data_IF_719242939897
#
_entry.id   IF_719242939897
#
_cell.length_a   1.000
_cell.length_b   1.000
_cell.length_c   1.000
_cell.angle_alpha   90.00
_cell.angle_beta   90.00
_cell.angle_gamma   90.00
#
_symmetry.space_group_name_H-M   'P 1'
#
loop_
_entity.id
_entity.type
_entity.pdbx_description
1 polymer ?
#
# COMPACT_ATOMS: atom_id res chain seq x y z
N UNK A 1 30.52 45.08 -9.32
CA UNK A 1 32.15 44.95 -9.32
C UNK A 1 32.53 43.60 -9.06
N UNK A 2 33.22 42.73 -10.05
CA UNK A 2 33.64 41.63 -9.44
C UNK A 2 34.89 41.62 -8.24
N UNK A 3 34.63 40.74 -7.32
CA UNK A 3 35.61 41.33 -6.52
C UNK A 3 36.76 40.55 -6.65
N UNK A 4 38.12 40.45 -6.37
CA UNK A 4 38.96 39.20 -6.73
C UNK A 4 39.04 38.24 -5.61
N UNK A 5 38.84 37.11 -5.85
CA UNK A 5 39.21 35.62 -4.81
C UNK A 5 39.77 35.67 -4.06
N UNK A 6 40.00 36.49 -2.92
CA UNK A 6 41.06 36.45 -1.92
C UNK A 6 40.41 35.79 -0.53
N UNK A 7 40.70 35.76 0.84
CA UNK A 7 40.52 34.74 1.51
C UNK A 7 39.23 35.91 2.44
N UNK A 8 39.77 37.19 2.55
CA UNK A 8 38.60 38.26 2.87
C UNK A 8 37.62 38.75 2.56
N UNK A 9 37.31 38.63 0.80
CA UNK A 9 36.41 38.26 0.42
C UNK A 9 35.47 37.64 0.41
N UNK A 10 35.84 36.43 0.39
CA UNK A 10 35.16 34.62 0.46
C UNK A 10 34.31 35.17 1.93
N UNK A 11 34.95 35.39 2.88
CA UNK A 11 34.58 35.74 4.84
C UNK A 11 33.53 36.82 4.36
N UNK A 12 33.52 38.04 3.83
CA UNK A 12 32.22 38.64 3.42
C UNK A 12 31.73 38.30 2.78
N UNK A 13 31.70 37.83 1.48
CA UNK A 13 30.40 37.39 0.12
C UNK A 13 29.66 35.70 1.66
N UNK A 14 30.31 35.16 2.59
CA UNK A 14 29.46 34.26 3.33
C UNK A 14 28.66 35.17 4.32
N UNK A 15 29.28 36.21 4.86
CA UNK A 15 28.85 37.04 5.94
C UNK A 15 27.27 37.48 5.26
N UNK A 16 27.30 38.38 3.84
CA UNK A 16 26.09 38.98 2.68
C UNK A 16 24.87 37.55 3.13
N UNK A 17 25.70 36.10 2.61
CA UNK A 17 24.37 35.60 2.28
C UNK A 17 23.87 34.85 3.34
N UNK A 18 24.57 34.79 4.36
CA UNK A 18 24.19 34.47 6.10
C UNK A 18 22.64 35.65 6.04
N UNK A 19 23.67 36.51 6.22
CA UNK A 19 22.12 37.76 6.29
C UNK A 19 21.06 37.66 5.17
N UNK A 20 21.50 37.46 3.93
CA UNK A 20 20.15 37.17 2.75
C UNK A 20 19.63 35.80 3.62
N UNK A 21 20.09 35.11 4.07
CA UNK A 21 19.27 33.92 4.13
C UNK A 21 18.32 34.51 5.22
N UNK A 22 18.37 34.99 6.35
CA UNK A 22 18.25 35.24 7.68
C UNK A 22 17.25 36.12 7.19
N UNK A 23 17.02 37.19 6.63
CA UNK A 23 16.12 38.44 6.22
C UNK A 23 15.19 37.68 4.94
N UNK A 24 15.29 36.71 3.85
CA UNK A 24 14.05 35.41 3.44
C UNK A 24 13.46 34.88 4.73
N UNK A 25 14.05 34.35 5.66
CA UNK A 25 13.73 33.40 6.69
C UNK A 25 12.64 34.45 7.06
N UNK A 26 12.63 35.30 8.18
CA UNK A 26 12.17 36.46 8.31
C UNK A 26 11.40 37.11 7.69
N UNK A 27 11.13 37.24 6.30
CA UNK A 27 10.50 38.01 5.23
C UNK A 27 10.45 39.47 5.02
N UNK A 28 11.95 39.79 5.40
CA UNK A 28 12.24 41.12 5.37
C UNK A 28 13.53 41.21 4.20
N UNK A 29 13.28 40.49 3.37
CA UNK A 29 14.52 40.62 2.57
C UNK A 29 14.01 41.80 0.97
N UNK A 30 14.81 42.07 1.06
CA UNK A 30 14.31 43.08 -0.32
C UNK A 30 15.44 43.00 -1.40
N UNK A 31 15.11 42.80 -2.55
CA UNK A 31 16.72 41.85 -3.65
C UNK A 31 16.82 43.23 -3.88
N UNK A 32 16.26 44.63 -4.19
CA UNK A 32 17.19 45.66 -4.95
C UNK A 32 18.28 46.30 -3.78
N UNK A 33 17.83 45.88 -2.72
CA UNK A 33 18.93 46.52 -1.48
C UNK A 33 20.05 45.53 -1.77
N UNK A 34 19.88 44.29 -2.05
CA UNK A 34 21.44 43.59 -2.23
C UNK A 34 22.12 43.52 -4.10
N UNK A 35 21.05 43.51 -4.70
CA UNK A 35 21.30 43.74 -6.17
C UNK A 35 20.93 44.81 -6.91
N UNK A 36 21.22 46.39 -6.77
CA UNK A 36 20.58 47.32 -7.08
C UNK A 36 21.01 47.68 -8.97
N UNK A 37 21.89 46.83 -9.33
CA UNK A 37 21.96 46.91 -10.60
C UNK A 37 21.55 45.82 -11.34
N UNK A 38 20.89 45.13 -11.16
CA UNK A 38 20.45 43.55 -11.67
C UNK A 38 19.21 44.07 -12.35
N UNK A 39 18.95 43.48 -14.04
CA UNK A 39 18.42 43.75 -14.27
C UNK A 39 16.57 43.11 -13.78
N UNK A 40 16.78 42.14 -12.34
CA UNK A 40 15.88 41.33 -12.23
C UNK A 40 15.11 42.48 -11.18
N UNK A 41 15.57 43.43 -10.71
CA UNK A 41 15.12 44.34 -9.78
C UNK A 41 13.59 44.57 -9.73
N UNK A 42 13.32 45.08 -11.08
CA UNK A 42 11.81 45.06 -11.70
C UNK A 42 10.99 44.38 -11.54
N UNK A 43 11.63 42.75 -11.87
CA UNK A 43 10.57 41.73 -11.85
C UNK A 43 10.91 41.28 -10.28
N UNK A 44 11.45 41.28 -9.32
CA UNK A 44 11.27 41.06 -8.46
C UNK A 44 10.50 42.57 -7.26
N UNK A 45 10.18 43.87 -7.78
CA UNK A 45 9.40 45.08 -7.89
C UNK A 45 8.34 44.65 -8.11
N UNK A 46 7.34 43.94 -9.00
CA UNK A 46 6.39 43.34 -9.46
C UNK A 46 5.98 42.46 -8.48
N UNK A 47 6.89 41.48 -8.27
CA UNK A 47 6.54 40.40 -7.72
C UNK A 47 6.31 41.10 -6.19
N UNK A 48 6.69 42.29 -5.30
CA UNK A 48 6.35 42.66 -4.00
C UNK A 48 5.24 43.72 -4.18
N UNK A 49 4.97 44.51 -5.44
CA UNK A 49 3.91 45.27 -5.24
C UNK A 49 2.09 44.20 -5.56
N UNK A 50 2.37 43.26 -6.33
CA UNK A 50 1.98 42.47 -6.55
C UNK A 50 0.96 41.61 -5.05
N UNK A 51 2.02 41.73 -3.91
CA UNK A 51 1.94 41.40 -2.52
C UNK A 51 0.66 42.05 -2.15
N UNK A 52 0.50 43.42 -2.41
CA UNK A 52 -0.30 44.51 -2.02
C UNK A 52 -1.34 44.95 -2.59
N UNK A 53 -1.92 44.06 -3.98
CA UNK A 53 -3.12 43.88 -4.77
C UNK A 53 -3.81 42.81 -4.35
N UNK A 54 -5.17 43.19 -3.40
CA UNK A 54 -5.87 41.99 -3.35
C UNK A 54 -6.09 41.12 -4.53
N UNK A 55 -5.53 40.10 -5.00
CA UNK A 55 -5.57 39.47 -5.32
C UNK A 55 -7.57 38.89 -5.67
N UNK A 56 -8.14 39.56 -6.47
CA UNK A 56 -9.97 39.09 -6.40
C UNK A 56 -9.28 37.44 -7.05
N UNK A 57 -9.16 36.62 -6.13
CA UNK A 57 -9.94 35.05 -6.06
C UNK A 57 -10.82 34.61 -5.86
N UNK A 58 -11.69 33.67 -6.44
CA UNK A 58 -12.48 33.16 -6.33
C UNK A 58 -12.96 32.32 -5.04
N UNK A 59 -14.01 32.25 -4.33
CA UNK A 59 -13.91 31.75 -3.38
C UNK A 59 -13.50 30.26 -3.13
N UNK A 60 -12.91 29.38 -2.19
CA UNK A 60 -12.68 28.14 -2.69
C UNK A 60 -13.60 26.82 -2.91
N UNK A 61 -15.19 27.33 -2.46
CA UNK A 61 -16.25 26.44 -2.50
C UNK A 61 -16.54 26.71 -4.60
N UNK A 62 -16.09 27.12 -4.93
CA UNK A 62 -16.20 27.71 -6.71
C UNK A 62 -15.39 27.31 -7.16
N UNK A 63 -13.94 27.64 -6.67
CA UNK A 63 -12.57 27.06 -7.12
C UNK A 63 -12.84 25.07 -6.92
N UNK A 64 -13.12 24.60 -6.02
CA UNK A 64 -13.11 23.48 -5.79
C UNK A 64 -14.39 22.93 -6.58
N UNK A 65 -15.53 23.31 -6.71
CA UNK A 65 -16.12 22.67 -7.92
C UNK A 65 -16.23 22.76 -9.17
N UNK A 66 -15.20 23.90 -9.59
CA UNK A 66 -14.62 23.60 -10.63
C UNK A 66 -13.73 22.69 -10.96
N UNK A 67 -12.29 22.79 -9.62
CA UNK A 67 -11.77 22.16 -9.72
C UNK A 67 -11.99 20.48 -9.88
N UNK A 68 -13.24 20.01 -9.22
CA UNK A 68 -13.51 18.77 -8.97
C UNK A 68 -14.40 18.79 -10.59
N UNK A 69 -14.85 18.87 -10.73
CA UNK A 69 -15.45 18.60 -12.22
C UNK A 69 -14.66 18.37 -13.36
N UNK A 70 -13.64 19.28 -13.66
CA UNK A 70 -12.44 19.17 -14.44
C UNK A 70 -11.64 17.69 -14.31
N UNK A 71 -11.39 17.62 -13.09
CA UNK A 71 -10.67 16.16 -12.37
C UNK A 71 -11.32 15.18 -12.70
N UNK A 72 -12.39 15.23 -12.21
CA UNK A 72 -13.22 13.89 -12.24
C UNK A 72 -13.70 13.12 -13.28
N UNK A 73 -13.15 13.60 -14.68
CA UNK A 73 -12.98 13.23 -16.02
C UNK A 73 -12.34 11.57 -16.27
N UNK A 74 -11.16 11.77 -15.45
CA UNK A 74 -9.71 10.92 -15.29
C UNK A 74 -10.14 10.30 -14.20
N UNK A 75 -10.99 10.20 -13.28
CA UNK A 75 -11.00 9.26 -11.80
C UNK A 75 -12.17 8.39 -11.96
N UNK A 76 -11.95 7.56 -11.27
CA UNK A 76 -12.77 6.34 -11.00
C UNK A 76 -13.95 6.58 -10.25
N UNK A 77 -15.38 6.45 -10.43
CA UNK A 77 -16.19 6.53 -9.64
C UNK A 77 -16.11 6.39 -8.08
N UNK A 78 -15.11 5.37 -7.67
CA UNK A 78 -15.47 5.31 -6.42
C UNK A 78 -14.13 6.28 -5.69
N UNK A 79 -13.25 7.15 -6.24
CA UNK A 79 -12.48 8.43 -6.24
C UNK A 79 -13.56 9.35 -6.25
N UNK A 80 -14.24 9.10 -6.73
CA UNK A 80 -14.72 11.02 -7.21
C UNK A 80 -16.08 10.59 -5.61
N UNK A 81 -16.31 9.89 -5.47
CA UNK A 81 -17.61 9.42 -4.35
C UNK A 81 -16.64 10.20 -2.66
N UNK A 82 -15.18 9.93 -3.05
CA UNK A 82 -14.12 10.12 -1.95
C UNK A 82 -14.31 11.13 -2.08
N UNK A 83 -13.74 12.35 -2.77
CA UNK A 83 -13.44 13.28 -3.12
C UNK A 83 -14.37 14.15 -2.69
N UNK A 84 -15.32 13.77 -3.35
CA UNK A 84 -16.93 14.05 -3.47
C UNK A 84 -16.95 14.69 -1.92
N UNK A 85 -17.53 13.46 -0.84
CA UNK A 85 -17.61 13.13 0.83
C UNK A 85 -16.63 14.02 1.63
N UNK A 86 -14.87 13.91 0.60
CA UNK A 86 -13.90 14.91 1.51
C UNK A 86 -14.46 16.68 1.21
N UNK A 87 -14.86 17.16 0.24
CA UNK A 87 -15.02 18.01 0.30
C UNK A 87 -16.23 18.64 0.96
N UNK A 88 -17.29 18.12 1.00
CA UNK A 88 -18.57 18.26 1.40
C UNK A 88 -18.38 18.22 2.89
N UNK A 89 -17.94 17.13 3.52
CA UNK A 89 -17.82 16.90 4.75
C UNK A 89 -16.89 17.72 5.37
N UNK A 90 -15.37 18.15 4.90
CA UNK A 90 -14.43 18.54 5.64
C UNK A 90 -13.88 19.87 5.30
N UNK A 91 -14.07 20.29 3.80
CA UNK A 91 -13.15 20.90 3.16
C UNK A 91 -14.19 22.38 2.55
N UNK A 92 -15.30 21.92 2.38
CA UNK A 92 -16.11 23.00 2.55
C UNK A 92 -16.93 24.11 3.75
N UNK A 93 -16.92 23.07 4.25
CA UNK A 93 -17.66 23.86 5.92
C UNK A 93 -16.31 24.40 6.70
N UNK A 94 -15.29 24.33 6.22
CA UNK A 94 -13.50 25.09 6.58
C UNK A 94 -13.23 26.00 6.07
N UNK A 95 -13.26 25.66 4.54
CA UNK A 95 -12.84 27.37 3.47
C UNK A 95 -13.82 27.72 2.55
N UNK A 96 -14.76 27.09 2.55
CA UNK A 96 -15.61 27.12 1.47
C UNK A 96 -16.12 28.56 0.99
N UNK A 97 -16.14 29.36 1.97
CA UNK A 97 -16.47 30.93 1.81
C UNK A 97 -15.10 31.85 2.26
N UNK A 98 -13.81 31.34 2.11
CA UNK A 98 -12.71 32.27 1.85
C UNK A 98 -12.07 31.98 0.84
N UNK A 99 -11.86 33.10 -0.10
CA UNK A 99 -11.10 33.51 -1.17
C UNK A 99 -9.75 32.37 -1.03
N UNK A 100 -9.61 31.75 -2.48
CA UNK A 100 -8.32 30.86 -2.26
C UNK A 100 -7.09 31.03 -2.32
N UNK A 101 -6.46 32.88 -2.51
CA UNK A 101 -5.32 33.49 -2.28
C UNK A 101 -5.38 34.14 -0.73
N UNK A 102 -6.11 33.92 -0.13
CA UNK A 102 -6.11 34.40 1.04
C UNK A 102 -5.93 33.69 2.15
N UNK A 103 -6.11 31.90 1.91
CA UNK A 103 -5.62 30.65 2.51
C UNK A 103 -4.55 30.78 2.94
N UNK A 104 -3.99 31.19 4.70
CA UNK A 104 -2.58 30.81 4.97
C UNK A 104 -2.38 29.54 5.15
N UNK A 105 -1.02 29.47 5.32
CA UNK A 105 -0.63 28.67 6.17
C UNK A 105 -1.16 28.00 7.36
N UNK A 106 -1.07 28.72 8.46
CA UNK A 106 -1.63 28.26 9.82
C UNK A 106 -3.57 28.02 9.45
N UNK A 107 -4.12 28.43 8.64
CA UNK A 107 -5.43 27.77 8.87
C UNK A 107 -5.31 26.50 8.14
N UNK A 108 -4.50 26.32 7.49
CA UNK A 108 -4.14 24.73 6.86
C UNK A 108 -4.15 23.87 8.13
N UNK A 109 -3.09 24.44 8.95
CA UNK A 109 -2.13 23.29 10.32
C UNK A 109 -3.37 23.82 11.30
N UNK A 110 -3.74 24.93 11.21
CA UNK A 110 -5.26 24.65 12.18
C UNK A 110 -6.02 23.40 12.09
N UNK A 111 -6.74 23.53 10.69
CA UNK A 111 -7.82 22.62 10.41
C UNK A 111 -7.32 21.23 10.45
N UNK A 112 -5.62 21.09 9.94
CA UNK A 112 -4.93 19.24 10.54
C UNK A 112 -5.48 19.12 11.73
N UNK A 113 -5.02 20.43 12.66
CA UNK A 113 -4.90 20.13 14.29
C UNK A 113 -6.57 19.49 14.40
N UNK A 114 -7.67 20.31 14.07
CA UNK A 114 -9.04 20.19 14.68
C UNK A 114 -9.28 18.68 13.86
N UNK A 115 -8.76 18.23 12.86
CA UNK A 115 -9.31 17.04 12.27
C UNK A 115 -8.39 15.72 13.21
N UNK A 116 -7.57 16.01 13.75
CA UNK A 116 -7.08 14.88 14.94
C UNK A 116 -7.75 14.81 15.99
N UNK A 117 -8.77 15.90 16.41
CA UNK A 117 -9.74 16.07 17.50
C UNK A 117 -10.64 15.61 16.82
N UNK A 118 -11.26 15.56 15.81
CA UNK A 118 -12.56 14.93 15.55
C UNK A 118 -12.49 13.13 15.58
N UNK A 119 -13.77 12.52 16.47
CA UNK A 119 -13.87 11.46 16.75
C UNK A 119 -13.98 10.29 15.74
N UNK A 120 -13.26 9.80 15.61
CA UNK A 120 -13.38 8.38 14.41
C UNK A 120 -14.62 7.69 15.33
N UNK A 121 -14.30 6.57 14.03
CA UNK A 121 -15.74 5.41 14.11
C UNK A 121 -15.75 4.73 15.24
N UNK A 122 -14.06 4.48 15.92
CA UNK A 122 -13.94 4.15 17.74
C UNK A 122 -13.89 4.78 18.41
N UNK A 123 -14.74 6.08 18.54
CA UNK A 123 -14.59 6.92 19.58
C UNK A 123 -12.90 7.82 19.88
N UNK A 124 -12.03 7.04 19.40
CA UNK A 124 -11.08 7.71 18.79
C UNK A 124 -10.38 8.60 18.15
N UNK A 125 -9.38 9.69 18.01
CA UNK A 125 -9.00 10.93 17.08
C UNK A 125 -9.21 9.87 15.38
N UNK A 126 -9.20 10.68 14.24
CA UNK A 126 -8.82 10.40 12.98
C UNK A 126 -7.39 9.80 12.92
N UNK A 127 -7.67 9.05 12.51
CA UNK A 127 -5.96 7.92 12.15
C UNK A 127 -5.25 9.11 11.02
N UNK A 128 -3.60 8.87 11.27
CA UNK A 128 -2.74 9.66 10.20
C UNK A 128 -3.19 9.52 8.84
N UNK A 129 -3.46 8.27 8.47
CA UNK A 129 -3.71 8.01 7.66
C UNK A 129 -4.93 8.83 6.63
N UNK A 130 -5.72 8.66 7.82
CA UNK A 130 -6.83 9.41 7.52
C UNK A 130 -7.37 10.58 7.10
N UNK A 131 -6.27 11.77 8.05
CA UNK A 131 -5.85 12.97 8.13
C UNK A 131 -5.13 13.27 6.50
N UNK A 132 -4.27 12.22 6.13
CA UNK A 132 -3.48 12.67 5.38
C UNK A 132 -4.89 12.61 4.13
N UNK A 133 -5.25 11.51 4.19
CA UNK A 133 -6.83 11.33 2.85
C UNK A 133 -6.56 12.49 2.63
N UNK A 134 -7.62 13.06 3.64
CA UNK A 134 -8.59 14.77 3.74
C UNK A 134 -7.64 15.73 3.60
N UNK A 135 -6.36 15.95 3.69
CA UNK A 135 -5.66 16.69 3.21
C UNK A 135 -4.69 17.10 2.24
N UNK A 136 -5.15 15.77 1.24
CA UNK A 136 -4.44 15.85 -0.13
C UNK A 136 -5.81 16.11 -1.14
N UNK A 137 -6.99 16.34 -1.43
CA UNK A 137 -7.62 17.06 -1.96
C UNK A 137 -7.23 18.50 -1.76
N UNK A 138 -7.45 18.88 -0.66
CA UNK A 138 -6.90 20.44 -0.47
C UNK A 138 -5.22 20.77 -0.72
N UNK A 139 -4.31 20.02 -0.37
CA UNK A 139 -3.51 20.51 -1.16
C UNK A 139 -3.67 20.55 -2.91
N UNK A 140 -4.09 19.69 -3.55
CA UNK A 140 -4.38 19.84 -4.81
C UNK A 140 -5.36 20.83 -5.63
N UNK A 141 -6.18 21.05 -4.83
CA UNK A 141 -7.28 22.16 -5.19
C UNK A 141 -6.32 23.90 -4.80
N UNK A 142 -5.71 23.50 -3.60
CA UNK A 142 -4.88 25.14 -3.42
C UNK A 142 -3.24 25.41 -4.17
N UNK A 143 -2.73 24.34 -4.76
CA UNK A 143 -1.58 23.92 -5.61
C UNK A 143 -2.36 24.75 -7.03
N UNK A 144 -3.77 24.10 -7.95
CA UNK A 144 -3.90 24.79 -8.99
C UNK A 144 -4.49 26.05 -8.99
N UNK A 145 -4.65 26.63 -7.76
CA UNK A 145 -5.20 27.40 -7.46
C UNK A 145 -3.92 28.66 -7.43
N UNK A 146 -3.32 28.34 -7.10
CA UNK A 146 -2.05 28.97 -6.94
C UNK A 146 -1.71 28.85 -8.35
N UNK A 147 -1.16 28.15 -9.04
CA UNK A 147 -1.06 27.75 -10.68
C UNK A 147 -1.86 28.61 -11.43
N UNK A 148 -3.21 28.82 -11.17
CA UNK A 148 -4.28 29.56 -11.98
C UNK A 148 -3.70 31.31 -11.74
N UNK A 149 -3.85 31.38 -10.57
CA UNK A 149 -4.14 32.87 -10.28
C UNK A 149 -2.57 33.38 -9.70
N UNK A 150 -1.46 32.80 -10.00
CA UNK A 150 -0.09 33.11 -9.98
C UNK A 150 -0.12 33.71 -8.80
N UNK A 151 -0.20 32.94 -7.49
CA UNK A 151 0.52 33.37 -6.09
C UNK A 151 0.95 31.99 -5.36
N UNK A 152 1.75 32.32 -4.08
CA UNK A 152 2.46 30.70 -3.50
C UNK A 152 1.70 30.17 -3.02
N UNK A 153 1.71 28.90 -3.20
CA UNK A 153 0.97 28.20 -2.72
C UNK A 153 1.04 28.20 -1.40
N UNK A 154 0.17 28.29 -0.14
CA UNK A 154 -0.24 28.37 0.98
C UNK A 154 0.35 27.01 1.56
N UNK A 155 0.27 25.82 0.97
CA UNK A 155 0.46 24.28 1.08
C UNK A 155 2.24 24.05 1.37
N UNK A 156 2.59 25.12 0.83
CA UNK A 156 4.18 24.69 0.53
C UNK A 156 5.05 24.99 2.10
N UNK A 157 5.88 23.07 1.80
CA UNK A 157 6.29 22.80 3.11
C UNK A 157 5.76 22.40 4.15
N UNK A 158 3.92 21.78 3.79
CA UNK A 158 3.57 20.87 4.73
C UNK A 158 3.35 19.51 4.52
N UNK A 159 4.30 19.01 5.26
CA UNK A 159 4.96 17.75 5.40
C UNK A 159 3.57 16.96 5.58
N UNK A 160 3.43 15.49 4.76
CA UNK A 160 2.09 14.61 5.43
C UNK A 160 2.61 14.10 7.23
N UNK A 161 1.78 13.66 8.13
CA UNK A 161 1.70 13.17 8.71
C UNK A 161 2.56 11.17 8.87
N UNK A 162 3.53 11.46 9.69
CA UNK A 162 4.14 9.88 9.63
C UNK A 162 3.00 8.90 9.97
N UNK A 163 2.61 8.18 9.13
CA UNK A 163 1.66 6.51 9.07
C UNK A 163 2.77 5.64 9.69
N UNK A 164 2.14 5.09 11.13
CA UNK A 164 2.92 3.81 11.22
C UNK A 164 2.81 2.72 10.35
N UNK A 165 3.83 2.23 10.22
CA UNK A 165 3.98 0.69 9.43
C UNK A 165 2.94 -0.35 10.00
N UNK A 166 1.91 -1.09 9.20
CA UNK A 166 1.29 -2.01 9.92
C UNK A 166 1.84 -3.16 9.29
N UNK A 167 1.82 -4.05 10.26
CA UNK A 167 2.51 -5.48 10.29
C UNK A 167 1.82 -6.27 9.69
N UNK A 168 1.71 -7.18 8.60
CA UNK A 168 1.10 -8.25 8.07
C UNK A 168 1.40 -9.48 9.08
N UNK A 169 0.02 -10.10 8.94
CA UNK A 169 -0.15 -11.19 10.20
C UNK A 169 -0.87 -12.21 9.07
N UNK A 170 0.36 -12.70 8.46
CA UNK A 170 0.03 -14.33 7.53
C UNK A 170 -0.87 -15.06 8.72
N UNK A 171 -1.54 -15.93 8.24
CA UNK A 171 -1.81 -17.31 9.00
C UNK A 171 -0.74 -18.23 8.52
N UNK A 172 -0.32 -19.80 9.49
CA UNK A 172 0.44 -20.34 9.39
C UNK A 172 0.05 -21.43 8.46
N UNK A 173 0.49 -22.68 7.83
CA UNK A 173 -0.42 -23.93 7.33
C UNK A 173 -1.17 -24.77 7.69
N UNK A 174 -1.12 -24.42 9.22
CA UNK A 174 -1.85 -25.76 9.75
C UNK A 174 -3.26 -24.29 10.82
N UNK A 175 -2.96 -23.22 10.49
CA UNK A 175 -4.22 -22.28 10.99
C UNK A 175 -5.13 -22.31 9.24
N UNK A 176 -4.41 -22.25 8.45
CA UNK A 176 -5.11 -22.77 6.48
C UNK A 176 -5.94 -23.68 6.71
N UNK A 177 -5.07 -24.86 6.99
CA UNK A 177 -5.49 -25.98 7.31
C UNK A 177 -6.92 -26.09 7.82
N UNK A 178 -7.17 -25.88 9.33
CA UNK A 178 -8.21 -25.86 10.35
C UNK A 178 -9.14 -24.92 9.67
N UNK A 179 -8.73 -23.60 9.50
CA UNK A 179 -9.72 -22.67 8.19
C UNK A 179 -10.70 -23.44 7.28
N UNK A 180 -9.64 -24.24 6.61
CA UNK A 180 -10.44 -25.10 5.17
C UNK A 180 -11.24 -26.21 5.42
N UNK A 181 -10.83 -27.37 6.85
CA UNK A 181 -11.25 -28.25 7.27
C UNK A 181 -12.95 -27.67 8.32
N UNK A 182 -12.97 -26.79 9.03
CA UNK A 182 -13.65 -26.21 9.68
C UNK A 182 -15.27 -25.37 9.26
N UNK A 183 -14.41 -24.34 7.80
CA UNK A 183 -15.33 -24.28 7.08
C UNK A 183 -16.52 -24.67 6.64
N UNK A 184 -18.09 -24.01 6.70
CA UNK A 184 -19.13 -24.55 6.43
C UNK A 184 -18.71 -24.90 4.82
N UNK A 185 -18.83 -26.59 4.29
CA UNK A 185 -18.76 -26.97 3.04
C UNK A 185 -19.10 -26.02 1.49
N UNK A 186 -20.01 -25.22 1.48
CA UNK A 186 -20.50 -24.06 0.73
C UNK A 186 -19.29 -23.00 0.56
N UNK A 187 -18.45 -22.47 1.51
CA UNK A 187 -17.27 -21.39 1.71
C UNK A 187 -15.58 -22.27 1.53
N UNK A 188 -15.73 -23.75 1.29
CA UNK A 188 -15.01 -24.53 1.34
C UNK A 188 -14.03 -24.07 0.54
N UNK A 189 -14.32 -23.94 -1.26
CA UNK A 189 -13.82 -23.18 -2.19
C UNK A 189 -13.41 -22.25 -2.15
N UNK A 190 -14.38 -21.06 -1.60
CA UNK A 190 -14.36 -19.47 -1.92
C UNK A 190 -12.82 -19.50 -1.23
N UNK A 191 -12.13 -19.90 0.03
CA UNK A 191 -11.07 -19.76 0.98
C UNK A 191 -9.67 -20.49 0.49
N UNK A 192 -10.15 -21.90 -0.04
CA UNK A 192 -9.28 -22.47 -1.26
C UNK A 192 -8.83 -21.41 -1.92
N UNK A 193 -9.26 -21.00 -2.81
CA UNK A 193 -9.11 -19.67 -4.15
C UNK A 193 -7.99 -19.10 -3.37
N UNK A 194 -8.86 -18.56 -2.03
CA UNK A 194 -8.47 -17.47 -1.42
C UNK A 194 -6.76 -17.20 -0.74
N UNK A 195 -6.66 -18.51 -0.39
CA UNK A 195 -5.32 -18.87 0.67
C UNK A 195 -4.51 -18.89 -0.70
N UNK A 196 -4.75 -19.42 -1.81
CA UNK A 196 -3.42 -20.52 -2.87
C UNK A 196 -3.54 -19.79 -3.88
N UNK A 197 -4.05 -18.42 -4.18
CA UNK A 197 -4.48 -17.83 -5.87
C UNK A 197 -3.91 -16.42 -5.39
N UNK A 198 -3.53 -15.96 -4.17
CA UNK A 198 -3.32 -14.67 -3.70
C UNK A 198 -4.43 -13.60 -4.29
N UNK A 199 -5.41 -13.73 -5.03
CA UNK A 199 -6.36 -12.88 -5.69
C UNK A 199 -6.80 -11.64 -4.66
N UNK A 200 -7.01 -10.45 -5.10
CA UNK A 200 -7.76 -9.45 -4.07
C UNK A 200 -8.92 -9.47 -4.06
N UNK A 201 -9.60 -9.07 -2.89
CA UNK A 201 -10.69 -9.34 -2.09
C UNK A 201 -12.10 -9.31 -3.82
N UNK A 202 -11.92 -7.98 -3.86
CA UNK A 202 -12.43 -7.51 -5.17
C UNK A 202 -12.72 -8.18 -6.44
N UNK A 203 -11.28 -8.70 -6.80
CA UNK A 203 -11.13 -10.36 -7.83
C UNK A 203 -12.19 -11.18 -7.45
N UNK A 204 -12.06 -11.54 -6.86
CA UNK A 204 -12.58 -12.87 -5.59
C UNK A 204 -14.04 -13.28 -6.28
N UNK A 205 -14.25 -11.94 -5.74
CA UNK A 205 -15.83 -11.80 -5.50
C UNK A 205 -16.87 -11.67 -7.32
N UNK A 206 -15.78 -10.97 -7.95
CA UNK A 206 -15.81 -10.52 -9.43
C UNK A 206 -15.43 -11.49 -10.39
N UNK A 207 -15.43 -12.67 -9.79
CA UNK A 207 -14.55 -14.10 -10.35
C UNK A 207 -15.51 -14.42 -11.11
N UNK A 208 -15.57 -14.53 -12.84
CA UNK A 208 -16.72 -15.02 -13.69
C UNK A 208 -16.18 -16.49 -14.44
N UNK A 209 -16.93 -17.42 -14.29
CA UNK A 209 -16.04 -18.93 -15.04
C UNK A 209 -15.65 -18.91 -16.52
N UNK A 210 -15.82 -17.57 -17.11
CA UNK A 210 -15.63 -17.80 -18.57
C UNK A 210 -14.15 -16.69 -18.35
N UNK A 211 -14.04 -16.76 -16.85
CA UNK A 211 -12.51 -16.31 -16.66
C UNK A 211 -11.48 -17.38 -15.82
N UNK A 212 -11.92 -18.79 -15.42
CA UNK A 212 -10.81 -20.02 -15.28
C UNK A 212 -10.96 -20.79 -16.37
N UNK A 213 -9.68 -20.92 -16.70
CA UNK A 213 -9.41 -22.39 -17.99
C UNK A 213 -8.75 -23.28 -17.17
N UNK A 214 -9.39 -24.70 -17.35
CA UNK A 214 -9.03 -25.78 -16.33
C UNK A 214 -8.44 -26.21 -17.07
N UNK A 215 -7.65 -26.10 -18.42
CA UNK A 215 -7.25 -27.06 -18.86
C UNK A 215 -5.76 -26.77 -18.80
N UNK A 216 -5.75 -25.08 -18.67
CA UNK A 216 -4.41 -24.24 -18.58
C UNK A 216 -4.32 -24.22 -17.37
N UNK A 217 -4.89 -24.72 -16.46
CA UNK A 217 -5.04 -24.43 -14.93
C UNK A 217 -4.64 -23.10 -14.89
N UNK A 218 -5.57 -21.89 -15.17
CA UNK A 218 -5.16 -20.27 -15.13
C UNK A 218 -6.23 -19.77 -14.84
N UNK A 219 -6.57 -18.05 -14.14
CA UNK A 219 -7.56 -17.80 -13.68
C UNK A 219 -7.29 -16.13 -14.55
N UNK A 220 -7.77 -15.74 -15.47
CA UNK A 220 -7.86 -14.61 -16.45
C UNK A 220 -8.77 -13.48 -15.66
N UNK A 221 -7.68 -12.57 -14.82
CA UNK A 221 -7.80 -11.45 -13.55
C UNK A 221 -8.31 -10.24 -14.77
N UNK A 222 -9.83 -10.71 -15.21
CA UNK A 222 -10.24 -9.40 -15.84
C UNK A 222 -10.93 -8.27 -15.03
N UNK A 223 -11.65 -8.82 -14.13
CA UNK A 223 -12.74 -7.88 -13.56
C UNK A 223 -12.74 -8.03 -11.98
N UNK A 224 -12.91 -7.01 -11.31
CA UNK A 224 -13.44 -6.65 -10.20
C UNK A 224 -14.73 -6.10 -9.76
N UNK A 225 -15.08 -6.85 -8.47
CA UNK A 225 -16.42 -6.43 -7.72
C UNK A 225 -16.60 -5.21 -7.03
N UNK A 226 -16.75 -4.18 -6.93
CA UNK A 226 -16.69 -3.47 -6.55
C UNK A 226 -18.07 -2.00 -5.58
N UNK A 227 -18.05 -1.71 -4.66
CA UNK A 227 -19.61 -1.19 -4.84
C UNK A 227 -21.13 -2.12 -5.59
N UNK A 228 -21.08 -3.01 -5.84
CA UNK A 228 -21.78 -3.49 -6.12
C UNK A 228 -22.61 -3.45 -8.06
N UNK A 229 -20.73 -2.96 -8.46
CA UNK A 229 -20.53 -2.89 -9.55
C UNK A 229 -19.45 -3.67 -10.28
N UNK A 230 -19.28 -4.47 -11.18
CA UNK A 230 -18.73 -5.48 -11.92
C UNK A 230 -17.48 -4.25 -12.81
N UNK A 231 -16.53 -3.88 -12.26
CA UNK A 231 -15.34 -2.75 -12.95
C UNK A 231 -14.27 -3.83 -13.50
N UNK A 232 -14.06 -3.30 -14.92
CA UNK A 232 -12.67 -3.71 -15.53
C UNK A 232 -11.63 -3.58 -15.27
N UNK A 233 -10.90 -4.31 -14.52
CA UNK A 233 -9.23 -4.54 -14.05
C UNK A 233 -8.43 -3.48 -15.52
N UNK A 234 -8.37 -2.20 -15.43
CA UNK A 234 -7.32 -1.35 -16.39
C UNK A 234 -5.93 -0.95 -16.14
N UNK A 235 -5.63 -1.69 -15.25
CA UNK A 235 -4.12 -1.08 -15.04
C UNK A 235 -3.06 -2.58 -15.43
N UNK A 236 -2.06 -2.12 -15.85
CA UNK A 236 -1.28 -3.57 -16.60
C UNK A 236 -0.87 -4.36 -15.51
N UNK A 237 -0.85 -4.13 -13.60
CA UNK A 237 -0.18 -5.22 -13.09
C UNK A 237 -1.74 -5.67 -12.43
N UNK A 238 -2.71 -5.27 -12.76
CA UNK A 238 -4.14 -6.03 -12.31
C UNK A 238 -5.02 -6.97 -13.18
N UNK A 239 -4.15 -6.65 -15.04
CA UNK A 239 -5.13 -7.70 -15.72
C UNK A 239 -3.90 -8.87 -15.94
N UNK A 240 -3.95 -9.77 -14.97
CA UNK A 240 -2.69 -11.36 -15.18
C UNK A 240 -3.22 -12.28 -14.96
N UNK A 241 -2.76 -13.20 -16.03
CA UNK A 241 -2.85 -14.17 -15.31
C UNK A 241 -2.41 -15.62 -13.83
N UNK A 242 -3.14 -15.41 -13.15
CA UNK A 242 -2.85 -16.44 -12.44
C UNK A 242 -3.02 -18.04 -12.67
N UNK A 243 -1.80 -19.04 -11.79
CA UNK A 243 -1.68 -19.95 -12.07
C UNK A 243 -2.58 -21.03 -11.05
N UNK A 244 -2.79 -22.16 -11.36
CA UNK A 244 -3.43 -22.96 -10.21
C UNK A 244 -2.66 -23.94 -9.83
N UNK A 245 -2.66 -24.09 -8.49
CA UNK A 245 -2.36 -25.55 -8.09
C UNK A 245 -3.73 -26.67 -8.30
N UNK A 246 -3.00 -27.94 -8.62
CA UNK A 246 -4.45 -29.00 -8.25
C UNK A 246 -5.49 -28.74 -7.54
N UNK A 247 -5.45 -28.93 -6.17
CA UNK A 247 -6.05 -28.57 -5.10
C UNK A 247 -6.72 -26.96 -5.45
N UNK A 248 -6.58 -26.06 -5.80
CA UNK A 248 -7.75 -25.12 -5.87
C UNK A 248 -8.28 -25.22 -7.63
N UNK A 249 -7.65 -26.02 -8.54
CA UNK A 249 -8.54 -26.85 -9.94
C UNK A 249 -9.77 -27.60 -9.16
N UNK A 250 -9.28 -28.00 -8.11
CA UNK A 250 -10.07 -29.38 -7.88
C UNK A 250 -11.26 -28.43 -7.12
N UNK A 251 -11.00 -28.32 -6.26
CA UNK A 251 -12.23 -27.50 -5.55
C UNK A 251 -13.32 -26.22 -6.56
N UNK A 252 -12.41 -25.75 -7.32
CA UNK A 252 -13.18 -24.45 -8.74
C UNK A 252 -13.95 -25.86 -9.36
N UNK A 253 -13.76 -27.45 -9.86
CA UNK A 253 -14.74 -28.14 -10.61
C UNK A 253 -16.05 -28.62 -9.82
N UNK A 254 -15.34 -28.58 -8.13
CA UNK A 254 -16.49 -28.93 -7.60
C UNK A 254 -17.64 -27.81 -7.00
N UNK A 255 -16.93 -26.72 -7.05
CA UNK A 255 -17.84 -25.15 -6.94
C UNK A 255 -18.36 -25.16 -8.41
N UNK A 256 -18.04 -25.47 -9.85
CA UNK A 256 -18.78 -25.80 -11.00
C UNK A 256 -19.43 -26.19 -10.87
N UNK A 257 -20.15 -27.77 -10.21
CA UNK A 257 -21.56 -28.31 -9.65
C UNK A 257 -22.18 -27.54 -9.35
N UNK A 258 -21.70 -26.37 -8.40
CA UNK A 258 -23.00 -25.50 -7.51
C UNK A 258 -22.80 -24.35 -8.31
N UNK A 259 -22.44 -23.67 -8.91
CA UNK A 259 -22.69 -22.58 -9.64
C UNK A 259 -22.40 -22.03 -11.20
N UNK A 260 -21.73 -23.38 -11.42
CA UNK A 260 -21.53 -23.46 -13.24
C UNK A 260 -23.21 -22.65 -14.12
N UNK A 261 -24.14 -22.53 -13.53
CA UNK A 261 -25.32 -22.02 -14.63
C UNK A 261 -25.25 -20.55 -14.09
N UNK A 262 -24.61 -20.21 -13.52
CA UNK A 262 -24.29 -18.88 -12.95
C UNK A 262 -23.03 -18.51 -13.85
N UNK A 263 -22.93 -16.69 -14.24
CA UNK A 263 -21.94 -16.10 -14.66
C UNK A 263 -20.94 -15.97 -13.54
N UNK A 264 -21.10 -16.10 -12.28
CA UNK A 264 -20.19 -15.46 -11.31
C UNK A 264 -19.01 -17.60 -10.52
N UNK A 265 -18.32 -17.51 -10.25
CA UNK A 265 -17.95 -18.54 -9.40
C UNK A 265 -18.11 -18.67 -7.77
N UNK A 266 -18.58 -17.33 -7.55
CA UNK A 266 -19.02 -17.09 -6.00
C UNK A 266 -20.17 -16.18 -5.62
N UNK A 267 -21.26 -16.92 -6.15
CA UNK A 267 -22.80 -16.39 -6.06
C UNK A 267 -23.22 -16.63 -4.56
N UNK A 268 -24.54 -15.65 -4.41
CA UNK A 268 -25.81 -16.40 -4.11
C UNK A 268 -26.58 -17.28 -5.12
N UNK A 269 -27.19 -18.32 -4.55
CA UNK A 269 -28.58 -18.87 -4.59
C UNK A 269 -29.31 -18.01 -6.63
N UNK A 270 -29.69 -16.70 -6.08
CA UNK A 270 -29.93 -16.19 -7.18
C UNK A 270 -28.56 -15.50 -8.27
N UNK A 271 -27.73 -16.01 -7.91
CA UNK A 271 -26.66 -15.76 -9.13
C UNK A 271 -26.10 -14.13 -8.68
N UNK A 272 -26.78 -13.67 -8.25
CA UNK A 272 -25.99 -12.58 -7.25
C UNK A 272 -24.07 -12.35 -6.98
N UNK A 273 -22.96 -11.93 -6.85
CA UNK A 273 -21.76 -11.85 -6.72
C UNK A 273 -21.92 -11.70 -4.96
N UNK A 274 -21.08 -12.77 -4.22
CA UNK A 274 -21.36 -12.62 -3.02
C UNK A 274 -21.08 -11.21 -2.03
N UNK A 275 -21.57 -10.72 -1.15
CA UNK A 275 -21.16 -9.61 -0.63
C UNK A 275 -20.48 -9.72 0.59
N UNK A 276 -19.00 -8.89 0.24
CA UNK A 276 -18.23 -8.74 0.96
C UNK A 276 -18.00 -9.13 2.77
N UNK A 277 -18.88 -7.90 3.15
CA UNK A 277 -19.09 -7.25 4.37
C UNK A 277 -20.13 -8.90 4.34
N UNK A 278 -20.95 -9.59 4.25
CA UNK A 278 -21.65 -10.54 4.76
C UNK A 278 -20.65 -11.70 4.80
N UNK A 279 -19.83 -11.61 3.94
CA UNK A 279 -18.72 -13.16 4.18
C UNK A 279 -18.02 -12.70 5.55
N UNK A 280 -17.73 -11.05 5.47
CA UNK A 280 -16.45 -10.75 6.61
C UNK A 280 -17.19 -10.97 7.87
N UNK A 281 -18.90 -10.56 8.02
CA UNK A 281 -18.94 -10.94 9.37
C UNK A 281 -19.64 -11.41 9.88
N UNK A 282 -20.39 -12.52 8.88
CA UNK A 282 -21.28 -13.94 9.04
C UNK A 282 -20.72 -14.94 9.29
N UNK A 283 -19.46 -15.27 8.18
CA UNK A 283 -18.63 -16.40 8.29
C UNK A 283 -17.42 -16.00 8.85
N UNK A 284 -16.41 -15.27 8.05
CA UNK A 284 -15.48 -15.27 8.41
C UNK A 284 -14.89 -15.02 9.71
N UNK A 285 -15.16 -13.87 10.16
CA UNK A 285 -15.21 -13.55 11.74
C UNK A 285 -15.37 -14.56 13.09
N UNK A 286 -16.74 -15.35 12.61
CA UNK A 286 -17.11 -16.25 13.69
C UNK A 286 -16.31 -17.47 13.45
N UNK A 287 -15.84 -17.99 12.05
CA UNK A 287 -15.30 -18.98 12.04
C UNK A 287 -13.77 -18.87 12.70
N UNK A 288 -12.88 -17.66 12.49
CA UNK A 288 -11.63 -17.17 13.13
C UNK A 288 -11.70 -17.37 14.55
N UNK A 289 -13.11 -16.74 15.29
CA UNK A 289 -13.25 -17.02 16.87
C UNK A 289 -13.91 -18.87 17.34
N UNK A 290 -14.37 -19.27 16.38
CA UNK A 290 -14.73 -20.63 16.64
C UNK A 290 -13.50 -21.47 17.03
N UNK A 291 -12.42 -21.46 15.94
CA UNK A 291 -11.07 -22.02 15.67
C UNK A 291 -10.34 -20.99 16.89
N UNK A 292 -10.90 -20.18 18.11
CA UNK A 292 -9.63 -19.89 18.60
C UNK A 292 -8.41 -18.27 18.47
N UNK A 293 -8.48 -18.56 16.80
CA UNK A 293 -7.72 -17.58 16.07
C UNK A 293 -7.96 -16.60 16.02
N UNK A 294 -6.37 -15.22 16.15
CA UNK A 294 -6.63 -13.88 16.41
C UNK A 294 -7.45 -13.50 15.77
N UNK A 295 -8.65 -12.57 15.36
CA UNK A 295 -9.17 -11.69 14.52
C UNK A 295 -8.37 -11.14 13.52
N UNK A 296 -8.41 -11.62 12.15
CA UNK A 296 -7.65 -11.28 11.23
C UNK A 296 -8.43 -10.49 10.18
N UNK A 297 -8.08 -9.47 8.92
CA UNK A 297 -9.18 -9.36 8.23
C UNK A 297 -9.16 -10.25 7.12
N UNK A 298 -10.27 -10.58 6.32
CA UNK A 298 -9.95 -11.76 5.21
C UNK A 298 -9.08 -11.16 4.17
N UNK A 299 -8.47 -9.82 4.12
CA UNK A 299 -7.18 -9.56 3.14
C UNK A 299 -5.99 -10.25 3.50
N UNK A 300 -6.01 -11.04 4.49
CA UNK A 300 -4.72 -11.43 5.34
C UNK A 300 -4.36 -13.00 4.56
N UNK A 301 -5.87 -13.27 3.60
CA UNK A 301 -5.50 -14.57 3.23
C UNK A 301 -4.45 -14.27 1.56
N UNK A 302 -4.61 -13.28 0.96
CA UNK A 302 -3.52 -12.85 0.24
C UNK A 302 -1.91 -12.79 0.46
N UNK A 303 -2.25 -12.08 1.75
CA UNK A 303 -1.04 -12.02 2.54
C UNK A 303 0.33 -13.56 2.38
N UNK A 304 -0.78 -14.49 3.31
CA UNK A 304 -0.95 -15.76 3.69
C UNK A 304 -0.24 -16.39 2.05
N UNK A 305 -0.70 -16.07 0.99
CA UNK A 305 -0.43 -16.71 -0.32
C UNK A 305 1.21 -16.12 -0.54
N UNK A 306 1.30 -15.35 -0.33
CA UNK A 306 2.44 -14.62 -0.87
C UNK A 306 3.59 -15.15 0.26
N UNK A 307 3.58 -15.45 1.63
CA UNK A 307 4.90 -15.89 2.70
C UNK A 307 4.68 -17.08 2.31
N UNK A 308 3.40 -18.06 2.08
CA UNK A 308 3.37 -19.68 1.88
C UNK A 308 4.68 -19.81 0.36
N UNK A 309 4.49 -19.07 -0.90
CA UNK A 309 5.05 -19.24 -1.73
C UNK A 309 6.38 -18.90 -1.72
N UNK A 310 6.60 -18.08 -1.08
CA UNK A 310 8.33 -17.41 -0.76
C UNK A 310 8.88 -18.66 0.12
N UNK A 311 8.19 -19.29 1.35
CA UNK A 311 8.46 -20.22 2.14
C UNK A 311 9.17 -21.57 1.20
N UNK A 312 7.54 -21.70 0.09
CA UNK A 312 8.35 -23.05 -0.96
C UNK A 312 9.10 -22.96 -1.85
N UNK A 313 10.13 -21.57 -1.74
CA UNK A 313 11.11 -21.12 -2.27
C UNK A 313 10.66 -20.83 -3.76
N UNK A 314 9.33 -20.35 -3.98
CA UNK A 314 9.16 -19.43 -5.64
C UNK A 314 10.11 -18.75 -5.78
N UNK A 315 9.87 -17.99 -7.06
CA UNK A 315 10.90 -16.87 -7.92
C UNK A 315 10.16 -15.57 -7.48
N UNK A 316 10.32 -14.54 -6.98
CA UNK A 316 9.87 -13.54 -6.31
C UNK A 316 9.30 -12.50 -7.53
N UNK A 317 9.64 -12.77 -9.11
CA UNK A 317 8.96 -12.25 -9.81
C UNK A 317 7.87 -12.96 -10.51
N UNK A 318 7.85 -14.74 -9.91
CA UNK A 318 6.63 -14.88 -10.64
C UNK A 318 5.56 -14.65 -9.47
N UNK A 319 6.06 -14.60 -7.75
CA UNK A 319 5.09 -14.32 -6.89
C UNK A 319 4.45 -12.69 -7.45
N UNK A 320 5.36 -11.86 -7.80
CA UNK A 320 4.92 -10.82 -7.90
C UNK A 320 4.25 -10.37 -9.08
N UNK A 321 4.15 -11.47 -10.42
CA UNK A 321 3.11 -11.39 -11.13
C UNK A 321 2.07 -12.49 -11.20
N UNK A 322 2.22 -12.96 -10.06
CA UNK A 322 0.78 -13.76 -9.47
C UNK A 322 0.07 -12.52 -8.75
N UNK A 323 0.43 -12.09 -7.78
CA UNK A 323 -0.40 -11.03 -7.17
C UNK A 323 -0.19 -9.87 -7.49
N UNK A 324 0.10 -9.69 -9.41
CA UNK A 324 -0.36 -8.30 -9.65
C UNK A 324 0.40 -6.99 -8.60
N UNK A 325 1.68 -7.40 -8.65
CA UNK A 325 2.57 -6.19 -8.18
C UNK A 325 3.11 -5.65 -9.59
N UNK A 326 3.56 -4.45 -9.55
CA UNK A 326 4.71 -3.76 -10.59
C UNK A 326 5.70 -4.61 -10.95
N UNK A 327 6.36 -4.77 -9.32
CA UNK A 327 7.62 -4.83 -8.93
C UNK A 327 7.78 -5.55 -7.69
N UNK A 328 9.28 -6.46 -7.72
CA UNK A 328 9.01 -7.34 -6.62
C UNK A 328 9.34 -6.19 -5.48
N UNK A 329 9.72 -4.78 -5.56
CA UNK A 329 10.39 -4.35 -4.59
C UNK A 329 9.17 -4.16 -3.11
N UNK A 330 7.98 -4.08 -3.33
CA UNK A 330 6.58 -4.43 -3.12
C UNK A 330 6.62 -5.54 -1.96
N UNK A 331 7.15 -6.86 -2.83
CA UNK A 331 7.23 -8.22 -2.21
C UNK A 331 8.15 -8.13 -1.30
N UNK A 332 9.29 -7.54 -1.60
CA UNK A 332 10.19 -7.31 -0.60
C UNK A 332 10.13 -6.74 0.73
N UNK A 333 9.75 -5.48 0.48
CA UNK A 333 9.29 -4.49 1.49
C UNK A 333 8.18 -4.93 2.35
N UNK A 334 7.14 -5.93 2.26
CA UNK A 334 6.29 -6.19 3.02
C UNK A 334 6.72 -7.89 3.38
N UNK A 335 7.01 -8.75 2.73
CA UNK A 335 7.43 -10.30 3.40
C UNK A 335 8.77 -10.71 3.55
N UNK A 336 9.87 -9.36 3.70
CA UNK A 336 10.99 -9.87 3.63
C UNK A 336 11.40 -10.34 4.92
N UNK A 337 10.58 -10.55 5.73
CA UNK A 337 10.68 -10.86 7.32
C UNK A 337 10.34 -11.92 7.63
N UNK A 338 9.15 -12.42 6.88
CA UNK A 338 8.68 -13.81 6.56
C UNK A 338 9.14 -15.04 5.88
N UNK A 339 10.66 -14.79 5.34
CA UNK A 339 11.05 -15.91 4.10
C UNK A 339 12.80 -16.29 4.91
N UNK A 340 12.54 -17.64 5.44
CA UNK A 340 13.60 -18.45 5.91
C UNK A 340 14.18 -18.79 5.43
N UNK A 341 14.09 -18.52 3.67
CA UNK A 341 15.22 -18.95 2.88
C UNK A 341 15.81 -17.35 2.46
N UNK A 342 15.33 -16.11 2.43
CA UNK A 342 15.96 -15.18 2.08
C UNK A 342 17.12 -14.96 3.03
N UNK A 343 16.87 -15.38 3.97
CA UNK A 343 17.94 -15.34 5.33
C UNK A 343 18.83 -16.71 5.30
N UNK A 344 18.64 -17.45 4.58
CA UNK A 344 19.56 -19.00 4.18
C UNK A 344 20.90 -18.05 3.63
N UNK A 345 21.72 -17.61 4.27
CA UNK A 345 23.40 -17.49 3.65
C UNK A 345 24.06 -18.66 3.40
N UNK A 346 23.61 -19.78 3.90
CA UNK A 346 24.46 -21.42 4.14
C UNK A 346 24.22 -22.03 2.39
N UNK A 347 24.42 -21.37 1.79
CA UNK A 347 24.78 -21.93 0.32
C UNK A 347 24.14 -23.49 0.22
N UNK A 348 23.37 -23.70 1.09
CA UNK A 348 22.48 -25.15 0.92
C UNK A 348 21.36 -25.41 -0.66
N UNK A 349 21.15 -24.11 -1.21
CA UNK A 349 20.40 -24.88 -2.57
C UNK A 349 21.24 -24.67 -3.59
N UNK A 350 22.30 -23.94 -3.69
CA UNK A 350 23.68 -23.93 -4.82
C UNK A 350 24.21 -25.74 -4.59
N UNK A 351 24.37 -26.24 -3.30
CA UNK A 351 24.77 -27.57 -2.64
C UNK A 351 23.73 -28.43 -3.36
N UNK A 352 22.33 -28.13 -3.09
CA UNK A 352 21.40 -29.20 -3.89
C UNK A 352 21.45 -29.01 -5.13
N UNK A 353 21.52 -27.72 -6.10
CA UNK A 353 21.92 -27.72 -7.05
C UNK A 353 22.89 -28.57 -7.60
N UNK A 354 23.96 -28.88 -6.94
CA UNK A 354 25.44 -28.75 -7.63
C UNK A 354 24.94 -30.29 -7.41
N UNK A 355 24.50 -30.81 -6.44
CA UNK A 355 24.70 -32.60 -6.33
C UNK A 355 23.71 -33.02 -7.37
N UNK A 356 22.43 -32.58 -7.71
CA UNK A 356 21.44 -33.06 -8.62
C UNK A 356 21.79 -32.76 -10.44
N UNK A 357 22.56 -31.83 -10.53
CA UNK A 357 23.20 -31.59 -11.59
C UNK A 357 24.68 -32.20 -12.43
N UNK A 358 25.40 -32.40 -11.11
CA UNK A 358 27.12 -33.05 -11.19
C UNK A 358 26.85 -34.58 -10.81
N UNK A 359 25.99 -34.99 -10.00
CA UNK A 359 26.11 -36.28 -9.83
C UNK A 359 27.26 -36.96 -8.76
N UNK A 360 27.20 -36.48 -7.27
CA UNK A 360 28.29 -37.38 -6.80
C UNK A 360 27.89 -38.77 -6.89
N UNK A 361 28.09 -39.51 -7.73
CA UNK A 361 28.67 -40.74 -7.74
C UNK A 361 30.59 -40.74 -7.44
N UNK A 362 30.73 -40.75 -5.99
CA UNK A 362 32.32 -41.01 -6.10
C UNK A 362 32.70 -40.51 -4.66
N UNK A 363 31.92 -40.76 -3.38
CA UNK A 363 32.76 -40.27 -2.19
C UNK A 363 33.84 -41.96 -1.78
N UNK A 364 34.74 -41.32 -1.23
CA UNK A 364 35.94 -42.88 -0.89
C UNK A 364 34.81 -43.32 0.24
N UNK A 365 34.29 -44.37 0.05
CA UNK A 365 34.05 -45.52 1.16
C UNK A 365 35.00 -45.95 2.32
N UNK A 366 34.83 -45.39 3.32
CA UNK A 366 35.61 -45.58 4.94
C UNK A 366 35.62 -47.18 4.92
N UNK A 367 36.22 -48.11 4.83
CA UNK A 367 36.19 -48.90 5.14
C UNK A 367 36.44 -48.86 6.65
N UNK A 368 35.17 -49.20 7.63
CA UNK A 368 35.46 -49.97 8.64
C UNK A 368 36.35 -50.61 9.42
N UNK A 369 36.98 -50.40 10.09
CA UNK A 369 37.97 -51.59 10.70
C UNK A 369 36.75 -51.75 11.92
N UNK A 370 36.77 -53.06 12.41
CA UNK A 370 36.15 -53.61 12.90
C UNK A 370 36.87 -53.49 14.65
N UNK A 371 36.37 -53.83 15.31
CA UNK A 371 36.86 -53.67 16.81
C UNK A 371 35.79 -53.45 18.13
N UNK A 372 36.29 -54.95 18.58
CA UNK A 372 35.04 -55.81 19.60
C UNK A 372 35.06 -54.89 21.05
N UNK A 373 34.38 -55.24 21.50
CA UNK A 373 33.98 -54.80 22.91
C UNK A 373 34.80 -54.98 23.85
N UNK A 374 35.20 -53.62 25.17
CA UNK A 374 35.74 -53.57 26.47
C UNK A 374 34.60 -52.96 27.35
N UNK A 375 34.61 -54.08 28.21
CA UNK A 375 33.78 -54.18 29.41
C UNK A 375 34.10 -53.09 30.62
N UNK A 376 33.15 -52.66 31.58
CA UNK A 376 33.53 -52.69 32.71
C UNK A 376 33.56 -51.05 33.30
N UNK A 377 32.19 -50.98 34.41
CA UNK A 377 31.97 -50.53 35.28
C UNK A 377 31.34 -49.41 36.08
N UNK A 378 30.47 -49.05 36.12
CA UNK A 378 29.53 -48.41 37.24
C UNK A 378 30.69 -47.12 38.17
N UNK A 379 30.22 -45.79 38.39
CA UNK A 379 30.33 -45.39 39.52
C UNK A 379 29.02 -44.44 39.79
N UNK A 380 28.22 -44.08 40.43
CA UNK A 380 27.39 -43.17 41.04
C UNK A 380 28.36 -42.76 42.08
N UNK A 381 27.88 -41.26 41.71
CA UNK A 381 28.20 -40.39 43.39
C UNK A 381 26.84 -39.25 42.82
N UNK A 382 26.11 -38.98 43.79
CA UNK A 382 25.28 -37.97 44.14
C UNK A 382 25.33 -36.66 44.12
N UNK A 383 24.74 -35.86 44.33
CA UNK A 383 24.91 -34.62 44.71
C UNK A 383 24.74 -33.33 44.76
N UNK A 384 24.16 -32.28 44.96
CA UNK A 384 23.86 -30.70 45.63
C UNK A 384 24.66 -29.94 44.84
N UNK A 385 24.06 -28.71 44.22
CA UNK A 385 23.04 -27.70 45.02
C UNK A 385 22.90 -26.97 43.71
#
# INVERSE_FOLDING_TARGET
AALDDTPANRKKVKQILERIEAEITVGTFEYARYFPGSSNVEKFRAEVATTGEVLETPLFSEFAQTWFDEMRIQWRKTHIDTVRLTLDKYLLPNFGDQQVGRIKKADILGFRSTLAKVSGRKEESLSATRINHIMTPLRMILNEAANRYEFTSPYHGIKSLKVPRTDVEPFTLDEVKSIIDTVRPDYRAYFIVRFFTGLRTSEVHGLQWQCVDFERRQILVRNAWVKGELVYTKNDGSFRTVDLSEMVCNALREQHKVTGQHPFVFCSRDGAPLNPNNVTYRVWHPLLKHLGLRRRRPYQTRHTAATLWLAAGESPEWIARQMGHTTTEMLFRVYSRYVPNLTRQDGSAMERLLRSSFGQDGGPQVVGESAAPASGSQVEVSDER
#
